data_IF_019011702215
#
_entry.id   IF_019011702215
#
_cell.length_a   1.000
_cell.length_b   1.000
_cell.length_c   1.000
_cell.angle_alpha   90.00
_cell.angle_beta   90.00
_cell.angle_gamma   90.00
#
_symmetry.space_group_name_H-M   'P 1'
#
loop_
_entity.id
_entity.type
_entity.pdbx_description
1 polymer ?
#
# COMPACT_ATOMS: atom_id res chain seq x y z
N UNK A 1 21.78 -27.84 5.64
CA UNK A 1 21.49 -26.64 6.24
C UNK A 1 19.82 -26.46 6.27
N UNK A 2 19.09 -26.02 7.13
CA UNK A 2 17.85 -25.12 7.06
C UNK A 2 18.29 -23.79 6.86
N UNK A 3 17.58 -23.18 5.61
CA UNK A 3 17.72 -21.69 5.78
C UNK A 3 17.18 -21.39 6.79
N UNK A 4 17.75 -20.13 7.18
CA UNK A 4 17.07 -19.35 7.87
C UNK A 4 16.19 -18.09 7.32
N UNK A 5 16.68 -17.66 6.09
CA UNK A 5 15.63 -16.85 5.37
C UNK A 5 15.42 -17.46 4.07
N UNK A 6 13.95 -16.71 3.61
CA UNK A 6 13.27 -17.47 2.35
C UNK A 6 13.28 -16.19 1.82
N UNK A 7 13.16 -16.17 0.72
CA UNK A 7 12.75 -14.62 -0.28
C UNK A 7 11.77 -15.41 -1.27
N UNK A 8 10.59 -15.49 -1.41
CA UNK A 8 9.77 -16.01 -2.19
C UNK A 8 9.43 -14.93 -3.52
N UNK A 9 9.65 -15.49 -4.74
CA UNK A 9 9.80 -13.91 -5.88
C UNK A 9 8.73 -14.90 -6.82
N UNK A 10 8.12 -13.64 -7.88
CA UNK A 10 7.62 -14.25 -9.26
C UNK A 10 8.40 -13.69 -10.21
N UNK A 11 8.44 -14.77 -11.15
CA UNK A 11 9.19 -14.55 -12.48
C UNK A 11 7.86 -14.56 -13.87
N UNK A 12 6.80 -14.24 -13.31
CA UNK A 12 6.06 -13.64 -14.31
C UNK A 12 5.50 -12.46 -14.72
N UNK A 13 4.01 -12.15 -14.95
CA UNK A 13 3.49 -11.25 -15.01
C UNK A 13 2.68 -10.36 -13.73
N UNK A 14 2.89 -11.30 -12.69
CA UNK A 14 1.95 -11.76 -11.72
C UNK A 14 1.07 -12.59 -11.59
N UNK A 15 0.16 -12.54 -10.49
CA UNK A 15 -0.65 -13.98 -10.29
C UNK A 15 -0.07 -15.04 -9.97
N UNK A 16 0.93 -15.33 -9.71
CA UNK A 16 1.41 -16.95 -10.07
C UNK A 16 0.95 -17.64 -8.74
N UNK A 17 0.55 -16.74 -7.82
CA UNK A 17 -0.06 -17.45 -6.24
C UNK A 17 1.01 -17.07 -5.44
N UNK A 18 1.96 -16.57 -5.60
CA UNK A 18 3.07 -16.23 -4.31
C UNK A 18 2.03 -16.13 -3.09
N UNK A 19 1.20 -15.13 -3.12
CA UNK A 19 -0.09 -15.02 -1.58
C UNK A 19 -0.03 -16.57 -1.43
N UNK A 20 -0.50 -17.46 -1.63
CA UNK A 20 -0.83 -18.66 -1.29
C UNK A 20 0.65 -19.54 -0.94
N UNK A 21 1.87 -19.44 -1.72
CA UNK A 21 3.30 -19.98 -1.34
C UNK A 21 3.59 -19.31 0.40
N UNK A 22 3.14 -18.14 0.17
CA UNK A 22 3.95 -17.55 1.46
C UNK A 22 3.10 -17.70 2.78
N UNK A 23 1.78 -18.04 2.28
CA UNK A 23 1.18 -18.39 3.56
C UNK A 23 1.23 -19.29 4.09
N UNK A 24 1.33 -21.17 2.98
CA UNK A 24 1.89 -22.00 3.19
C UNK A 24 3.42 -21.89 4.02
N UNK A 25 4.06 -20.97 3.78
CA UNK A 25 5.29 -21.51 4.10
C UNK A 25 5.28 -20.27 5.84
N UNK A 26 4.55 -19.59 5.90
CA UNK A 26 4.27 -18.88 7.03
C UNK A 26 4.25 -19.60 8.73
N UNK A 27 3.26 -20.96 8.40
CA UNK A 27 3.43 -22.22 9.02
C UNK A 27 4.31 -22.35 9.82
N UNK A 28 5.36 -22.00 9.54
CA UNK A 28 6.99 -22.32 9.66
C UNK A 28 8.11 -21.50 10.15
N UNK A 29 7.43 -20.00 9.67
CA UNK A 29 8.19 -18.84 10.15
C UNK A 29 7.83 -18.21 11.19
N UNK A 30 9.10 -17.97 12.05
CA UNK A 30 8.88 -16.24 13.05
C UNK A 30 8.22 -15.09 12.63
N UNK A 31 8.60 -14.95 11.09
CA UNK A 31 8.02 -13.69 10.96
C UNK A 31 7.60 -13.77 8.96
N UNK A 32 7.14 -13.02 8.56
CA UNK A 32 6.81 -12.64 6.86
C UNK A 32 6.96 -11.21 6.60
N UNK A 33 7.78 -10.89 5.70
CA UNK A 33 7.81 -9.83 4.98
C UNK A 33 7.34 -9.24 3.60
N UNK A 34 6.42 -8.51 3.74
CA UNK A 34 5.56 -7.83 2.29
C UNK A 34 6.76 -6.63 2.07
N UNK A 35 7.75 -6.57 0.81
CA UNK A 35 8.51 -5.90 0.80
C UNK A 35 8.58 -4.71 -0.02
N UNK A 36 7.43 -5.22 -1.13
CA UNK A 36 7.21 -3.77 -2.24
C UNK A 36 5.27 -3.90 -2.60
N UNK A 37 5.02 -3.06 -3.58
CA UNK A 37 3.75 -3.10 -4.18
C UNK A 37 2.89 -1.98 -2.97
N UNK A 38 1.60 -2.19 -3.11
CA UNK A 38 0.37 -1.63 -2.83
C UNK A 38 -0.38 -2.17 -2.38
N UNK A 39 -1.97 -2.00 -2.35
CA UNK A 39 -3.31 -2.18 -2.16
C UNK A 39 -3.95 -2.62 -3.88
N UNK A 40 -2.99 -2.86 -4.54
CA UNK A 40 -3.45 -3.48 -6.12
C UNK A 40 -3.26 -4.75 -6.24
N UNK A 41 -2.97 -5.18 -5.24
CA UNK A 41 -2.94 -7.19 -5.31
C UNK A 41 -4.14 -7.63 -4.65
N UNK A 42 -4.16 -8.72 -5.22
CA UNK A 42 -5.51 -9.57 -4.93
C UNK A 42 -5.30 -11.26 -4.17
N UNK A 43 -4.77 -11.62 -2.86
CA UNK A 43 -4.07 -12.29 -2.02
C UNK A 43 -5.30 -13.74 -1.77
N UNK A 44 -6.00 -14.52 -2.69
CA UNK A 44 -7.06 -15.68 -1.99
C UNK A 44 -6.90 -16.28 -1.79
N UNK A 45 -6.94 -16.60 -0.24
CA UNK A 45 -6.53 -17.57 0.65
C UNK A 45 -7.87 -18.31 1.35
N UNK A 46 -7.59 -19.54 1.75
CA UNK A 46 -8.63 -20.07 2.66
C UNK A 46 -8.20 -20.32 4.05
N UNK A 47 -8.72 -19.96 4.68
CA UNK A 47 -8.37 -19.63 6.33
C UNK A 47 -9.55 -20.27 6.96
N UNK A 48 -9.38 -21.63 7.49
CA UNK A 48 -10.39 -21.80 9.05
C UNK A 48 -11.79 -21.91 7.56
N UNK A 49 -11.88 -22.42 6.54
CA UNK A 49 -13.07 -23.01 5.78
C UNK A 49 -13.47 -21.66 5.07
N UNK A 50 -13.01 -20.23 5.54
CA UNK A 50 -13.46 -19.32 4.82
C UNK A 50 -12.35 -18.67 3.57
N UNK A 51 -12.86 -18.11 2.47
CA UNK A 51 -12.36 -17.70 1.57
C UNK A 51 -12.32 -16.16 1.79
N UNK A 52 -11.27 -15.37 2.38
CA UNK A 52 -10.40 -14.52 2.40
C UNK A 52 -9.84 -13.93 0.61
N UNK A 53 -9.80 -12.63 1.01
CA UNK A 53 -9.11 -11.58 -0.28
C UNK A 53 -8.02 -10.89 0.54
N UNK A 54 -6.44 -11.16 0.35
CA UNK A 54 -5.67 -9.53 1.06
C UNK A 54 -5.21 -8.93 -0.01
N UNK A 55 -5.38 -7.79 0.31
CA UNK A 55 -4.55 -6.65 -0.59
C UNK A 55 -3.30 -5.96 -0.72
N UNK A 56 -3.19 -5.71 0.96
CA UNK A 56 -2.68 -5.27 1.64
C UNK A 56 -1.83 -5.86 2.63
N UNK A 57 -1.97 -6.56 3.26
CA UNK A 57 -1.50 -7.50 4.69
C UNK A 57 -1.24 -8.47 4.03
N UNK A 58 0.31 -8.91 4.63
CA UNK A 58 0.59 -9.93 4.30
C UNK A 58 0.03 -11.25 4.68
N UNK A 59 0.49 -12.10 3.83
CA UNK A 59 -1.03 -13.88 4.01
C UNK A 59 0.08 -14.24 4.90
N UNK A 60 0.91 -13.94 6.37
CA UNK A 60 1.43 -14.76 7.05
C UNK A 60 0.29 -13.94 8.62
N UNK A 61 -0.64 -12.88 8.28
CA UNK A 61 -1.68 -12.29 9.14
C UNK A 61 -2.37 -13.70 9.38
N UNK A 62 -2.83 -14.51 9.12
CA UNK A 62 -3.79 -15.51 9.43
C UNK A 62 -3.02 -16.41 9.95
N UNK A 63 -1.59 -16.37 10.19
CA UNK A 63 -0.75 -17.38 11.23
C UNK A 63 -0.79 -16.86 12.39
N UNK A 64 -1.04 -17.22 13.99
CA UNK A 64 -1.14 -16.20 15.09
C UNK A 64 0.47 -16.58 15.51
N UNK A 65 1.43 -17.38 14.88
CA UNK A 65 2.44 -17.59 15.77
C UNK A 65 3.68 -16.73 14.57
N UNK A 66 3.12 -16.31 13.58
CA UNK A 66 4.14 -15.43 13.05
C UNK A 66 3.51 -13.44 13.11
N UNK A 67 4.93 -12.72 13.11
CA UNK A 67 4.77 -11.32 12.92
C UNK A 67 4.52 -11.23 11.54
N UNK A 68 3.27 -10.65 11.06
CA UNK A 68 3.44 -9.90 9.77
C UNK A 68 4.11 -8.32 9.65
N UNK A 69 4.65 -8.15 8.64
CA UNK A 69 5.84 -7.13 8.53
C UNK A 69 5.34 -6.44 6.88
N UNK A 70 4.84 -4.94 7.08
CA UNK A 70 4.71 -4.45 6.03
C UNK A 70 6.47 -3.37 6.00
N UNK A 71 7.36 -3.82 4.82
CA UNK A 71 8.38 -3.03 4.64
C UNK A 71 8.48 -1.92 3.94
N UNK A 72 9.81 -1.13 4.03
CA UNK A 72 9.81 0.64 3.32
C UNK A 72 9.23 0.30 1.72
N UNK A 73 9.56 -0.28 1.53
CA UNK A 73 9.28 -1.11 -0.52
C UNK A 73 7.65 -1.03 -0.36
N UNK A 74 6.75 -0.94 0.50
CA UNK A 74 5.51 -0.81 0.24
C UNK A 74 5.20 0.68 0.16
N UNK A 75 4.22 0.84 -0.86
CA UNK A 75 2.74 1.86 -0.88
C UNK A 75 1.46 1.51 0.07
N UNK A 76 1.30 2.66 1.05
CA UNK A 76 0.29 1.98 1.90
C UNK A 76 -0.27 3.19 1.56
N UNK A 77 -2.01 2.82 1.54
CA UNK A 77 -3.24 3.60 1.35
C UNK A 77 -4.32 3.31 2.76
N UNK A 78 -4.22 4.14 3.71
CA UNK A 78 -4.11 4.02 5.30
C UNK A 78 -5.85 3.22 4.61
N UNK A 79 -7.00 4.10 4.52
CA UNK A 79 -8.30 3.39 4.38
C UNK A 79 -8.40 2.25 4.06
N UNK A 80 -7.93 1.76 2.63
CA UNK A 80 -7.86 0.32 2.37
C UNK A 80 -6.85 -0.79 3.16
N UNK A 81 -5.99 -0.42 3.99
CA UNK A 81 -5.26 -0.88 5.20
C UNK A 81 -6.27 -1.25 6.43
N UNK A 82 -7.23 -0.15 7.02
CA UNK A 82 -7.97 0.00 8.05
C UNK A 82 -9.41 -1.04 7.58
N UNK A 83 -9.77 -0.97 6.55
CA UNK A 83 -11.00 -1.58 6.03
C UNK A 83 -10.61 -3.14 6.12
N UNK A 84 -9.32 -3.81 5.63
CA UNK A 84 -9.07 -4.92 5.69
C UNK A 84 -8.67 -5.15 6.67
N UNK A 85 -8.17 -4.57 7.68
CA UNK A 85 -8.02 -5.26 9.40
C UNK A 85 -9.21 -5.56 9.88
N UNK A 86 -10.20 -4.83 9.45
CA UNK A 86 -11.62 -4.90 10.14
C UNK A 86 -12.49 -5.78 9.25
N UNK A 87 -11.98 -6.49 7.93
CA UNK A 87 -12.40 -7.42 7.70
C UNK A 87 -12.03 -8.62 7.84
N UNK A 88 -10.63 -8.76 8.12
CA UNK A 88 -10.17 -9.78 8.77
C UNK A 88 -10.18 -10.33 10.06
N UNK A 89 -9.47 -9.05 10.89
CA UNK A 89 -9.54 -9.32 12.44
C UNK A 89 -10.48 -10.24 13.21
N UNK A 90 -11.99 -10.55 12.31
CA UNK A 90 -12.73 -11.69 13.00
C UNK A 90 -12.28 -13.13 12.33
N UNK A 91 -11.53 -12.99 11.54
CA UNK A 91 -10.92 -14.44 11.12
C UNK A 91 -9.45 -14.88 11.92
N UNK A 92 -8.45 -13.64 11.44
CA UNK A 92 -7.20 -13.86 12.06
C UNK A 92 -6.95 -13.61 13.65
N UNK A 93 -7.56 -12.58 14.06
CA UNK A 93 -7.66 -12.29 15.72
C UNK A 93 -6.48 -11.85 15.83
N UNK A 94 -6.02 -10.49 16.34
CA UNK A 94 -5.14 -10.30 17.26
C UNK A 94 -4.00 -9.63 16.10
N UNK A 95 -4.62 -8.97 14.97
CA UNK A 95 -4.09 -8.33 13.72
C UNK A 95 -2.82 -7.37 14.46
N UNK A 96 -3.36 -6.56 15.10
CA UNK A 96 -2.78 -5.07 15.82
C UNK A 96 -1.36 -5.77 16.39
N UNK A 97 -1.75 -6.52 17.06
CA UNK A 97 -0.35 -6.91 18.10
C UNK A 97 0.87 -7.19 17.09
N UNK A 98 0.22 -8.39 15.88
CA UNK A 98 1.32 -9.27 15.10
C UNK A 98 1.93 -8.22 13.89
N UNK A 99 0.99 -7.08 13.35
CA UNK A 99 0.83 -6.17 12.64
C UNK A 99 2.46 -5.25 12.47
N UNK A 100 3.02 -4.94 11.99
CA UNK A 100 4.38 -4.19 12.62
C UNK A 100 5.01 -3.20 11.08
N UNK A 101 4.53 -2.18 10.85
CA UNK A 101 4.89 -1.13 9.63
C UNK A 101 5.99 -0.07 9.78
N UNK A 102 6.59 -0.27 8.66
CA UNK A 102 7.62 0.21 8.46
C UNK A 102 7.48 1.61 8.71
N UNK A 103 7.91 2.51 9.97
CA UNK A 103 7.72 4.00 9.57
C UNK A 103 8.16 4.50 8.25
N UNK A 104 9.29 4.15 7.37
CA UNK A 104 9.74 4.83 6.03
C UNK A 104 8.82 4.20 4.97
N UNK A 105 7.18 3.15 4.76
CA UNK A 105 6.45 3.49 4.03
C UNK A 105 5.50 4.52 3.70
N UNK A 106 5.73 5.06 2.15
CA UNK A 106 5.21 6.00 1.34
C UNK A 106 3.70 5.75 1.46
N UNK A 107 3.11 7.00 1.87
CA UNK A 107 1.60 6.93 2.39
C UNK A 107 0.92 7.19 0.62
N UNK A 108 0.18 6.41 0.48
CA UNK A 108 -0.80 6.92 -0.96
C UNK A 108 -2.19 7.76 -0.78
N UNK A 109 -1.62 9.20 -1.51
CA UNK A 109 -2.58 10.46 -1.03
C UNK A 109 -3.68 10.81 -2.13
N UNK A 110 -4.74 11.57 -2.03
CA UNK A 110 -5.72 11.14 -2.82
C UNK A 110 -5.09 12.15 -4.20
N UNK A 111 -4.41 12.89 -4.52
CA UNK A 111 -3.79 13.14 -5.56
C UNK A 111 -3.23 12.48 -6.23
N UNK A 112 -2.09 11.47 -5.24
CA UNK A 112 -2.13 9.93 -6.32
C UNK A 112 -2.82 9.81 -6.99
N UNK A 113 -4.29 9.36 -5.99
CA UNK A 113 -5.54 8.56 -7.18
C UNK A 113 -5.96 9.31 -7.88
N UNK A 114 -5.81 10.66 -8.12
CA UNK A 114 -6.37 11.20 -8.78
C UNK A 114 -5.92 11.65 -9.99
N UNK A 115 -4.08 11.56 -10.39
CA UNK A 115 -3.57 11.63 -11.19
C UNK A 115 -3.03 10.63 -11.69
N UNK A 116 -3.24 9.04 -11.65
CA UNK A 116 -3.52 7.88 -11.57
C UNK A 116 -4.61 7.76 -12.64
N UNK A 117 -5.89 8.68 -12.53
CA UNK A 117 -6.81 8.08 -12.99
C UNK A 117 -6.71 9.41 -14.21
N UNK A 118 -6.19 10.07 -14.11
CA UNK A 118 -6.35 11.07 -14.75
C UNK A 118 -4.85 11.13 -16.50
N UNK A 119 -4.01 10.47 -15.85
CA UNK A 119 -2.80 10.02 -17.12
C UNK A 119 -3.86 9.07 -17.50
N UNK A 120 -4.27 7.55 -17.12
CA UNK A 120 -4.94 6.52 -17.94
C UNK A 120 -6.37 7.51 -18.51
N UNK A 121 -7.06 8.52 -18.38
CA UNK A 121 -7.42 8.68 -19.27
C UNK A 121 -7.13 9.67 -20.33
N UNK A 122 -6.30 10.58 -20.19
CA UNK A 122 -5.36 11.01 -21.17
C UNK A 122 -5.04 10.60 -22.19
N UNK A 123 -5.56 11.20 -23.23
CA UNK A 123 -4.84 10.98 -24.61
C UNK A 123 -3.38 11.14 -24.93
N UNK A 124 -3.15 12.28 -24.22
CA UNK A 124 -1.41 12.43 -24.11
C UNK A 124 -0.49 11.48 -23.32
N UNK A 125 -1.37 10.73 -23.20
CA UNK A 125 0.09 9.03 -22.49
C UNK A 125 -0.80 7.79 -22.92
N UNK A 126 0.30 7.24 -23.15
CA UNK A 126 0.18 5.46 -23.61
C UNK A 126 -0.69 5.25 -22.05
N UNK A 127 -1.78 4.70 -22.45
CA UNK A 127 -2.57 3.67 -21.49
C UNK A 127 -1.77 2.32 -21.19
N UNK A 128 -1.35 2.43 -19.91
CA UNK A 128 -0.91 1.28 -19.40
C UNK A 128 -1.78 0.46 -18.97
N UNK A 129 -2.58 0.53 -18.37
CA UNK A 129 -4.56 -0.45 -18.07
C UNK A 129 -3.63 -0.41 -16.54
N UNK A 130 -3.33 0.63 -15.74
CA UNK A 130 -3.56 0.77 -14.07
C UNK A 130 -4.44 0.25 -13.53
N UNK A 131 -4.26 -0.35 -12.21
CA UNK A 131 -5.62 -0.56 -11.02
C UNK A 131 -6.16 0.77 -10.81
N UNK A 132 -5.88 2.28 -11.07
CA UNK A 132 -6.37 3.23 -10.50
C UNK A 132 -6.07 3.76 -9.31
N UNK A 133 -5.19 3.16 -8.71
CA UNK A 133 -5.51 2.99 -7.27
C UNK A 133 -4.07 4.09 -6.54
N UNK A 134 -3.32 4.62 -7.93
CA UNK A 134 -2.21 5.63 -7.16
C UNK A 134 -1.34 4.95 -6.54
N UNK A 135 -0.23 4.07 -7.72
CA UNK A 135 0.74 2.91 -6.48
C UNK A 135 1.30 3.51 -7.54
N UNK A 136 1.85 3.91 -8.59
CA UNK A 136 2.63 4.50 -9.82
C UNK A 136 3.05 5.63 -9.61
N UNK A 137 1.93 7.17 -9.28
CA UNK A 137 2.32 8.41 -8.96
C UNK A 137 3.23 8.21 -7.11
N UNK A 138 2.91 7.55 -6.47
CA UNK A 138 3.11 7.42 -5.29
C UNK A 138 4.43 7.04 -4.84
N UNK A 139 5.05 5.86 -6.14
CA UNK A 139 6.23 5.55 -6.30
C UNK A 139 6.93 6.38 -7.07
N UNK A 140 6.59 7.28 -8.14
CA UNK A 140 7.49 8.28 -8.22
C UNK A 140 7.74 9.73 -7.20
N UNK A 141 6.79 9.87 -5.89
CA UNK A 141 6.89 10.72 -5.06
C UNK A 141 8.14 9.93 -4.40
N UNK A 142 8.09 8.56 -4.18
CA UNK A 142 9.17 7.82 -3.14
C UNK A 142 10.35 7.92 -3.63
N UNK A 143 10.58 8.18 -4.76
CA UNK A 143 11.83 8.17 -5.57
C UNK A 143 12.45 9.51 -5.73
N UNK A 144 11.63 10.42 -5.60
CA UNK A 144 11.91 11.87 -6.18
C UNK A 144 12.35 12.41 -4.78
N UNK A 145 12.18 12.17 -3.79
CA UNK A 145 11.92 11.75 -1.87
C UNK A 145 10.94 12.93 -1.39
N UNK A 146 10.38 13.35 -2.19
CA UNK A 146 8.78 14.39 -1.62
C UNK A 146 7.78 13.57 -1.53
N UNK A 147 7.72 12.12 -1.10
CA UNK A 147 6.69 11.23 -0.55
C UNK A 147 6.00 11.50 0.95
N UNK A 148 5.08 11.68 1.04
CA UNK A 148 4.92 12.12 2.94
C UNK A 148 4.55 10.01 2.97
N UNK A 149 5.47 10.20 4.31
CA UNK A 149 5.73 8.75 5.07
C UNK A 149 5.30 8.82 6.47
N UNK A 150 4.99 7.05 7.19
CA UNK A 150 4.35 6.86 8.24
C UNK A 150 4.90 7.48 9.06
N UNK A 151 6.12 8.04 8.93
CA UNK A 151 7.26 8.36 10.38
C UNK A 151 6.41 10.06 10.24
N UNK A 152 6.09 10.56 9.43
CA UNK A 152 5.59 11.63 9.42
C UNK A 152 4.22 12.06 10.13
N UNK A 153 3.10 11.50 9.86
CA UNK A 153 1.88 11.09 11.19
C UNK A 153 2.40 11.37 12.22
N UNK A 154 3.71 11.06 12.95
CA UNK A 154 3.54 11.18 13.91
C UNK A 154 3.45 12.67 14.80
N UNK A 155 4.04 13.48 13.68
CA UNK A 155 3.92 15.21 13.79
C UNK A 155 2.89 16.03 12.96
N UNK A 156 1.93 16.36 13.40
CA UNK A 156 1.21 16.88 12.54
C UNK A 156 1.54 18.11 12.00
N UNK A 157 2.61 18.94 12.60
CA UNK A 157 2.80 20.15 11.90
C UNK A 157 4.29 19.46 10.55
N UNK A 158 4.66 18.50 10.87
CA UNK A 158 6.15 18.05 9.77
C UNK A 158 4.80 17.55 8.83
N UNK A 159 3.74 16.92 9.11
CA UNK A 159 2.76 16.46 8.22
C UNK A 159 2.12 17.32 7.34
N UNK A 160 1.61 18.33 7.69
CA UNK A 160 0.87 19.27 7.33
C UNK A 160 1.55 20.19 6.13
N UNK A 161 2.89 20.58 6.70
CA UNK A 161 3.95 20.91 5.91
C UNK A 161 4.13 20.53 4.70
N UNK A 162 4.59 19.03 4.73
CA UNK A 162 4.71 18.06 3.62
C UNK A 162 3.43 18.19 3.06
N UNK A 163 2.22 18.44 3.03
CA UNK A 163 0.73 17.66 2.58
C UNK A 163 0.85 19.14 1.80
N UNK A 164 1.03 20.13 2.31
CA UNK A 164 0.88 21.12 1.66
C UNK A 164 1.83 22.15 0.56
N UNK A 165 3.17 21.31 0.68
CA UNK A 165 4.54 21.60 -0.26
C UNK A 165 4.14 20.62 -1.51
N UNK A 166 3.60 19.20 -1.10
CA UNK A 166 2.78 18.41 -2.20
C UNK A 166 1.82 18.73 -2.55
N UNK A 167 0.89 19.00 -1.93
CA UNK A 167 -0.22 19.53 -2.99
C UNK A 167 -0.45 20.75 -3.90
N UNK A 168 0.80 21.65 -3.10
CA UNK A 168 0.79 22.77 -4.07
C UNK A 168 1.31 22.34 -5.68
N UNK A 169 1.90 21.51 -5.47
CA UNK A 169 2.40 20.84 -7.11
C UNK A 169 1.69 20.29 -7.45
N UNK A 170 0.78 19.70 -6.65
CA UNK A 170 -0.37 18.37 -7.90
C UNK A 170 -1.32 19.49 -8.12
N UNK A 171 -1.74 20.57 -7.30
CA UNK A 171 -2.78 21.57 -7.71
C UNK A 171 -2.38 22.08 -8.87
N UNK A 172 -1.38 22.89 -8.70
CA UNK A 172 -0.21 22.97 -10.21
C UNK A 172 -1.25 22.29 -11.36
N UNK A 173 -0.41 21.02 -11.31
CA UNK A 173 -0.48 19.85 -12.33
C UNK A 173 -1.90 19.82 -12.57
N UNK A 174 -2.58 19.48 -11.81
CA UNK A 174 -4.22 19.20 -11.98
C UNK A 174 -4.95 20.43 -13.16
N UNK A 175 -4.35 21.93 -12.58
CA UNK A 175 -4.59 23.06 -12.88
C UNK A 175 -4.28 23.26 -14.54
N UNK A 176 -3.46 23.09 -14.71
CA UNK A 176 -2.79 23.80 -15.80
C UNK A 176 -2.08 22.74 -16.80
N UNK A 177 -1.74 21.78 -16.21
CA UNK A 177 -1.95 20.60 -17.37
C UNK A 177 -3.81 19.87 -17.80
N UNK A 178 -3.79 19.50 -16.85
CA UNK A 178 -5.10 18.59 -16.72
C UNK A 178 -5.75 19.23 -17.21
N UNK A 179 -6.64 21.07 -16.66
CA UNK A 179 -7.92 21.44 -16.96
C UNK A 179 -8.49 21.27 -15.23
N UNK A 180 -8.15 20.69 -14.67
CA UNK A 180 -8.87 20.59 -13.51
C UNK A 180 -8.93 21.05 -12.35
N UNK A 181 -10.37 20.88 -11.33
CA UNK A 181 -9.83 21.41 -10.28
C UNK A 181 -9.16 21.09 -8.90
N UNK A 182 -8.44 22.33 -7.85
CA UNK A 182 -7.52 21.98 -7.40
C UNK A 182 -8.54 20.92 -6.41
N UNK A 183 -7.10 20.32 -5.55
CA UNK A 183 -8.13 19.72 -4.74
C UNK A 183 -7.87 20.57 -3.41
N UNK A 184 -8.70 20.11 -2.25
CA UNK A 184 -8.84 20.64 -1.13
C UNK A 184 -7.97 20.43 -0.39
N UNK A 185 -7.16 21.16 0.86
CA UNK A 185 -6.29 20.81 1.65
C UNK A 185 -6.96 19.84 2.57
N UNK A 186 -8.19 20.07 3.17
CA UNK A 186 -8.86 19.21 4.26
C UNK A 186 -9.02 17.80 3.57
N UNK A 187 -9.80 17.64 2.23
CA UNK A 187 -10.08 16.86 1.94
C UNK A 187 -9.04 16.03 1.36
N UNK A 188 -7.87 16.13 1.45
CA UNK A 188 -6.21 15.46 1.71
C UNK A 188 -5.53 15.33 3.13
N UNK A 189 -5.57 16.30 3.84
CA UNK A 189 -5.39 15.62 5.00
C UNK A 189 -6.03 15.13 6.49
N UNK A 190 -7.55 14.55 6.00
CA UNK A 190 -8.41 13.79 6.87
C UNK A 190 -8.13 12.19 5.85
N UNK A 191 -7.43 11.98 5.67
CA UNK A 191 -6.80 10.38 4.78
C UNK A 191 -5.80 10.02 6.19
N UNK A 192 -5.85 10.31 7.11
CA UNK A 192 -4.73 10.32 7.96
C UNK A 192 -4.78 9.93 9.65
#
# INVERSE_FOLDING_TARGET
MKAKNLAVLGLQWGDEGKGKIVNFLSDRADAACRYQGGHNAGHTLIVNGKKIVLHLLPSSICHKNASSLIGRGVVVYCEALFAEIEEIEPIAGGIMDRLKISPACTLIQPYHILLDQLKEKSNSFNTIGTTLRGIGPAYEDKVSRKAVRIIDTLSEEKLNSKLEETLAFYNFLFKEYFGKKELDFNAVSYTH
#
